data_IF_119449291089
#
_entry.id   IF_119449291089
#
_cell.length_a   1.000
_cell.length_b   1.000
_cell.length_c   1.000
_cell.angle_alpha   90.00
_cell.angle_beta   90.00
_cell.angle_gamma   90.00
#
_symmetry.space_group_name_H-M   'P 1'
#
loop_
_entity.id
_entity.type
_entity.pdbx_description
1 polymer ?
#
# COMPACT_ATOMS: atom_id res chain seq x y z
N UNK A 1 -31.61 11.11 7.31
CA UNK A 1 -30.26 11.47 8.42
C UNK A 1 -29.32 10.27 7.71
N UNK A 2 -27.99 10.78 7.73
CA UNK A 2 -27.26 9.67 7.64
C UNK A 2 -26.40 9.40 8.74
N UNK A 3 -26.90 7.75 8.85
CA UNK A 3 -26.09 7.97 10.35
C UNK A 3 -24.38 7.48 10.14
N UNK A 4 -23.77 8.28 10.83
CA UNK A 4 -22.44 8.67 10.66
C UNK A 4 -22.04 7.33 11.13
N UNK A 5 -22.27 5.95 11.31
CA UNK A 5 -21.74 5.04 12.06
C UNK A 5 -21.64 3.75 10.46
N UNK A 6 -20.46 3.22 10.36
CA UNK A 6 -20.54 2.29 9.11
C UNK A 6 -20.30 0.40 10.12
N UNK A 7 -21.59 0.20 9.13
CA UNK A 7 -21.51 -1.38 9.56
C UNK A 7 -20.47 -2.01 10.38
N UNK A 8 -20.19 -2.76 11.66
CA UNK A 8 -18.99 -3.22 12.03
C UNK A 8 -18.57 -4.15 11.15
N UNK A 9 -19.00 -5.06 10.37
CA UNK A 9 -18.70 -6.01 9.50
C UNK A 9 -17.67 -5.35 8.49
N UNK A 10 -18.13 -4.37 8.04
CA UNK A 10 -17.29 -3.42 7.31
C UNK A 10 -15.95 -2.68 7.82
N UNK A 11 -16.08 -2.48 9.18
CA UNK A 11 -15.00 -1.56 9.99
C UNK A 11 -13.91 -2.81 9.72
N UNK A 12 -14.83 -4.03 10.18
CA UNK A 12 -13.67 -5.13 10.83
C UNK A 12 -13.29 -5.41 9.45
N UNK A 13 -13.83 -5.77 8.53
CA UNK A 13 -13.03 -5.91 7.32
C UNK A 13 -12.32 -5.11 7.08
N UNK A 14 -12.20 -3.88 6.79
CA UNK A 14 -11.73 -2.73 6.52
C UNK A 14 -10.38 -2.55 7.37
N UNK A 15 -10.25 -3.29 8.61
CA UNK A 15 -9.33 -3.35 9.72
C UNK A 15 -8.54 -4.66 8.85
N UNK A 16 -8.93 -5.72 8.71
CA UNK A 16 -8.56 -6.86 8.62
C UNK A 16 -7.81 -6.93 6.93
N UNK A 17 -8.55 -6.08 5.87
CA UNK A 17 -7.71 -5.52 4.78
C UNK A 17 -6.14 -4.87 4.79
N UNK A 18 -6.93 -3.73 5.57
CA UNK A 18 -5.45 -2.66 5.97
C UNK A 18 -4.13 -3.64 6.99
N UNK A 19 -4.68 -4.29 7.58
CA UNK A 19 -3.60 -5.57 8.77
C UNK A 19 -2.63 -6.49 7.84
N UNK A 20 -3.56 -7.04 6.82
CA UNK A 20 -2.94 -7.93 5.66
C UNK A 20 -1.97 -7.35 4.98
N UNK A 21 -1.87 -5.78 4.85
CA UNK A 21 -0.67 -5.41 4.16
C UNK A 21 0.39 -5.51 4.62
N UNK A 22 0.72 -5.65 5.89
CA UNK A 22 1.95 -5.99 6.85
C UNK A 22 2.48 -6.90 6.13
N UNK A 23 1.99 -8.23 5.37
CA UNK A 23 2.18 -8.88 5.41
C UNK A 23 2.96 -9.05 3.81
N UNK A 24 3.07 -8.02 2.88
CA UNK A 24 3.25 -7.72 1.80
C UNK A 24 4.48 -6.06 2.34
N UNK A 25 3.72 -5.07 3.03
CA UNK A 25 4.92 -4.31 3.43
C UNK A 25 6.42 -4.56 4.02
N UNK A 26 5.45 -5.19 5.35
CA UNK A 26 6.91 -5.51 6.22
C UNK A 26 8.05 -6.43 5.46
N UNK A 27 7.85 -7.40 5.11
CA UNK A 27 9.11 -8.01 4.40
C UNK A 27 9.33 -7.32 3.65
N UNK A 28 8.63 -6.89 2.30
CA UNK A 28 9.57 -5.96 1.16
C UNK A 28 10.28 -4.97 1.91
N UNK A 29 9.73 -4.32 2.83
CA UNK A 29 10.66 -3.63 3.34
C UNK A 29 11.77 -3.60 4.44
N UNK A 30 11.39 -4.95 5.29
CA UNK A 30 12.77 -5.64 5.57
C UNK A 30 13.50 -6.13 4.70
N UNK A 31 13.29 -6.25 3.53
CA UNK A 31 14.49 -7.18 2.53
C UNK A 31 15.34 -5.84 1.86
N UNK A 32 14.62 -4.47 1.51
CA UNK A 32 15.19 -3.69 1.21
C UNK A 32 16.09 -2.68 2.18
N UNK A 33 15.67 -2.68 3.73
CA UNK A 33 16.68 -2.36 4.63
C UNK A 33 17.70 -3.08 4.86
N UNK A 34 17.39 -4.14 5.25
CA UNK A 34 18.25 -5.48 5.69
C UNK A 34 19.26 -5.91 4.65
N UNK A 35 18.91 -6.16 3.47
CA UNK A 35 19.64 -6.85 2.37
C UNK A 35 20.23 -7.79 2.73
N UNK A 36 20.16 -8.91 2.80
CA UNK A 36 20.21 -10.53 3.05
C UNK A 36 20.79 -10.40 2.37
N UNK A 37 21.92 -11.43 2.29
CA UNK A 37 23.05 -11.86 1.22
C UNK A 37 22.19 -12.33 0.12
N UNK A 38 22.97 -12.13 -1.20
CA UNK A 38 22.03 -12.59 -2.51
C UNK A 38 21.26 -11.33 -2.71
N UNK A 39 20.63 -10.34 -1.73
CA UNK A 39 19.91 -9.52 -2.41
C UNK A 39 20.09 -8.40 -3.32
N UNK A 40 21.51 -8.06 -2.97
CA UNK A 40 21.54 -6.97 -3.83
C UNK A 40 22.13 -7.10 -5.24
N UNK A 41 22.35 -8.59 -5.66
CA UNK A 41 22.82 -8.82 -6.51
C UNK A 41 21.58 -9.29 -7.43
N UNK A 42 20.51 -9.57 -7.14
CA UNK A 42 19.12 -9.42 -7.27
C UNK A 42 18.25 -8.06 -7.95
N UNK A 43 18.40 -7.37 -6.75
CA UNK A 43 17.65 -5.75 -6.81
C UNK A 43 18.54 -5.12 -8.25
N UNK A 44 20.26 -5.26 -8.23
CA UNK A 44 20.95 -4.65 -9.47
C UNK A 44 20.40 -5.05 -10.42
N UNK A 45 19.77 -5.84 -10.96
CA UNK A 45 19.53 -6.26 -12.18
C UNK A 45 18.53 -5.59 -12.98
N UNK A 46 17.45 -5.10 -11.99
CA UNK A 46 16.17 -4.36 -11.88
C UNK A 46 16.25 -2.58 -11.86
N UNK A 47 16.90 -2.68 -10.64
CA UNK A 47 17.25 -1.24 -10.43
C UNK A 47 18.43 -0.32 -10.46
N UNK A 48 18.12 0.93 -9.64
CA UNK A 48 19.62 1.12 -9.78
C UNK A 48 20.28 0.79 -8.53
N UNK A 49 21.85 1.22 -8.65
CA UNK A 49 22.47 0.81 -7.29
C UNK A 49 22.10 2.02 -5.98
N UNK A 50 22.01 2.08 -5.01
CA UNK A 50 21.86 2.40 -3.50
C UNK A 50 19.85 2.48 -3.30
N UNK A 51 19.42 1.86 -4.72
CA UNK A 51 18.09 2.53 -4.25
C UNK A 51 17.27 1.86 -3.16
N UNK A 52 17.91 0.26 -2.66
CA UNK A 52 17.06 -0.28 -2.11
C UNK A 52 16.65 0.39 -0.68
N UNK A 53 17.36 0.37 -0.17
CA UNK A 53 17.47 1.56 1.18
C UNK A 53 16.82 2.37 1.29
N UNK A 54 17.15 3.82 0.42
CA UNK A 54 15.54 4.66 0.56
C UNK A 54 14.00 3.96 0.20
N UNK A 55 13.74 3.19 -0.76
CA UNK A 55 12.91 2.89 -1.09
C UNK A 55 12.47 2.10 0.04
N UNK A 56 12.97 0.91 0.74
CA UNK A 56 12.78 -0.03 1.86
C UNK A 56 11.93 1.27 3.35
N UNK A 57 12.62 2.24 3.52
CA UNK A 57 12.28 3.34 4.32
C UNK A 57 11.20 4.21 4.04
N UNK A 58 10.93 4.34 2.53
CA UNK A 58 9.84 5.00 2.29
C UNK A 58 8.39 4.07 2.46
N UNK A 59 8.60 3.21 2.04
CA UNK A 59 7.59 1.76 1.79
C UNK A 59 7.39 1.67 3.29
N UNK A 60 7.88 1.65 4.21
CA UNK A 60 7.57 1.51 5.74
C UNK A 60 6.88 2.37 6.15
N UNK A 61 7.32 3.89 6.01
CA UNK A 61 6.99 4.82 6.08
C UNK A 61 5.30 5.35 5.98
N UNK A 62 5.10 4.98 4.59
CA UNK A 62 3.93 4.96 3.62
C UNK A 62 3.02 4.05 4.95
N UNK A 63 3.10 2.97 4.59
CA UNK A 63 2.39 2.26 5.82
C UNK A 63 1.90 2.65 7.01
N UNK A 64 3.36 3.44 7.57
CA UNK A 64 2.67 3.53 9.34
C UNK A 64 2.02 4.55 9.37
N UNK A 65 1.95 5.73 7.97
CA UNK A 65 1.29 6.94 8.07
C UNK A 65 0.06 6.47 7.37
N UNK A 66 -0.60 5.31 6.75
CA UNK A 66 -1.87 4.65 6.22
C UNK A 66 -2.85 4.04 7.76
N UNK A 67 -1.47 3.49 8.45
CA UNK A 67 -2.39 3.02 9.84
C UNK A 67 -2.85 4.22 10.94
N UNK A 68 -1.56 5.39 10.68
CA UNK A 68 -2.36 6.14 12.12
C UNK A 68 -3.20 7.01 11.59
N UNK A 69 -4.23 7.71 12.49
CA UNK A 69 -5.63 7.77 12.18
C UNK A 69 -5.72 9.20 11.79
N UNK A 70 -4.73 9.82 12.30
CA UNK A 70 -4.62 11.40 11.85
C UNK A 70 -3.89 11.75 10.52
N UNK A 71 -2.86 10.77 9.72
CA UNK A 71 -2.35 10.62 8.48
C UNK A 71 -2.81 10.10 7.84
N UNK A 72 -3.67 8.86 7.87
CA UNK A 72 -4.25 7.48 7.34
C UNK A 72 -4.55 8.14 5.51
N UNK A 73 -5.15 9.44 5.25
CA UNK A 73 -5.18 10.03 3.96
C UNK A 73 -4.28 9.87 3.28
N UNK A 74 -2.97 10.93 3.96
CA UNK A 74 -1.94 10.74 3.32
C UNK A 74 -1.26 9.83 3.14
N UNK A 75 -1.14 8.56 4.13
CA UNK A 75 -0.57 7.89 3.70
C UNK A 75 -0.90 6.95 2.70
N UNK A 76 -2.49 6.65 2.63
CA UNK A 76 -3.05 6.19 1.42
C UNK A 76 -3.06 6.38 -0.07
N UNK A 77 -3.23 7.93 0.26
CA UNK A 77 -2.49 8.28 -1.41
C UNK A 77 -1.55 8.36 -1.74
N UNK A 78 -0.03 8.53 -0.85
CA UNK A 78 1.04 8.52 -1.25
C UNK A 78 1.58 7.02 -1.40
N UNK A 79 0.88 6.11 -0.76
CA UNK A 79 0.79 4.37 -1.16
C UNK A 79 0.41 4.06 -2.32
N UNK A 80 -0.38 4.33 -2.60
CA UNK A 80 -1.26 4.11 -4.18
C UNK A 80 -0.44 4.91 -5.32
N UNK A 81 0.17 6.05 -4.48
CA UNK A 81 1.51 6.95 -5.91
C UNK A 81 2.33 5.71 -6.05
N UNK A 82 3.28 5.13 -4.84
CA UNK A 82 4.36 4.27 -4.88
C UNK A 82 4.29 3.19 -5.96
N UNK A 83 2.87 2.25 -5.62
CA UNK A 83 2.55 1.00 -5.90
C UNK A 83 2.27 1.31 -7.53
N UNK A 84 1.67 2.66 -7.77
CA UNK A 84 1.28 2.90 -9.04
C UNK A 84 3.06 3.03 -10.16
N UNK A 85 3.78 3.72 -9.18
CA UNK A 85 5.28 2.99 -9.88
C UNK A 85 5.89 1.86 -9.48
N UNK A 86 5.35 0.94 -8.76
CA UNK A 86 5.39 -0.42 -8.50
C UNK A 86 5.37 -1.48 -10.28
N UNK A 87 4.18 -0.83 -10.37
CA UNK A 87 3.03 -1.49 -11.41
C UNK A 87 4.45 -0.88 -12.95
N UNK A 88 4.37 0.51 -13.03
CA UNK A 88 5.07 0.71 -13.34
C UNK A 88 6.32 -0.17 -14.35
N UNK A 89 7.23 -0.56 -13.06
CA UNK A 89 8.32 -1.04 -12.52
C UNK A 89 8.63 -2.47 -13.17
N UNK A 90 7.55 -3.55 -12.97
CA UNK A 90 7.40 -4.10 -13.26
C UNK A 90 6.64 -4.62 -14.84
N UNK A 91 5.97 -3.35 -15.61
CA UNK A 91 5.60 -4.05 -16.69
C UNK A 91 7.03 -3.41 -16.91
N UNK A 92 7.49 -2.50 -17.49
CA UNK A 92 9.02 -1.96 -17.55
C UNK A 92 10.16 -3.17 -17.77
N UNK A 93 9.94 -4.27 -16.65
CA UNK A 93 10.97 -5.46 -16.38
C UNK A 93 10.46 -6.40 -17.35
N UNK A 94 9.37 -6.33 -18.11
CA UNK A 94 8.40 -7.39 -18.70
C UNK A 94 8.50 -8.97 -17.62
N UNK A 95 8.63 -8.05 -16.51
CA UNK A 95 8.18 -9.78 -15.74
C UNK A 95 7.15 -10.47 -15.09
N UNK A 96 6.05 -9.78 -15.67
CA UNK A 96 4.63 -10.48 -15.67
C UNK A 96 4.02 -9.82 -14.05
N UNK A 97 4.70 -9.48 -13.42
CA UNK A 97 4.03 -9.23 -11.69
C UNK A 97 3.64 -7.67 -11.81
N UNK A 98 3.22 -7.16 -12.40
CA UNK A 98 2.39 -6.10 -12.80
C UNK A 98 1.30 -6.09 -11.80
N UNK A 99 0.56 -7.22 -11.83
CA UNK A 99 -0.55 -7.07 -10.96
C UNK A 99 -0.66 -6.91 -9.66
N UNK A 100 0.65 -7.89 -9.05
CA UNK A 100 0.63 -7.71 -7.81
C UNK A 100 0.52 -6.64 -7.10
N UNK A 101 1.28 -5.45 -7.53
CA UNK A 101 0.89 -4.08 -6.87
C UNK A 101 -0.11 -3.16 -7.31
N UNK A 102 -1.37 -3.82 -8.27
CA UNK A 102 -2.41 -3.13 -8.37
C UNK A 102 -3.34 -3.80 -7.83
N UNK A 103 -3.44 -5.12 -7.15
CA UNK A 103 -4.12 -6.34 -6.38
C UNK A 103 -3.72 -5.67 -4.49
N UNK A 104 -2.30 -5.08 -4.56
CA UNK A 104 -2.29 -4.38 -2.99
C UNK A 104 -2.66 -3.00 -3.16
N UNK A 105 -2.94 -2.07 -4.08
CA UNK A 105 -3.49 -1.02 -4.10
C UNK A 105 -4.81 -1.15 -3.66
N UNK A 106 -5.52 -2.17 -4.76
CA UNK A 106 -7.04 -2.50 -4.29
C UNK A 106 -7.21 -2.60 -3.21
N UNK A 107 -6.52 -3.84 -2.55
CA UNK A 107 -6.75 -3.95 -1.01
C UNK A 107 -6.47 -2.76 -0.15
N UNK A 108 -5.09 -1.72 -0.68
CA UNK A 108 -5.17 -0.70 0.37
C UNK A 108 -6.23 0.25 0.63
N UNK A 109 -6.71 0.71 -0.70
CA UNK A 109 -7.93 1.51 -1.11
C UNK A 109 -8.94 1.15 -0.45
N UNK A 110 -9.62 -0.14 -0.59
CA UNK A 110 -10.59 -1.04 0.29
C UNK A 110 -10.88 -1.13 1.89
N UNK A 111 -9.44 -1.30 1.86
CA UNK A 111 -8.98 -1.46 3.49
C UNK A 111 -9.72 -0.16 4.34
N UNK A 112 -9.09 0.83 3.70
CA UNK A 112 -9.49 2.33 4.03
C UNK A 112 -10.36 2.73 3.94
N UNK A 113 -11.41 2.24 2.86
CA UNK A 113 -12.34 2.98 2.63
C UNK A 113 -13.57 2.49 3.55
N UNK A 114 -13.20 0.91 3.48
CA UNK A 114 -14.37 0.06 4.29
C UNK A 114 -14.01 0.50 5.86
N UNK A 115 -13.41 1.15 6.17
CA UNK A 115 -13.05 1.70 7.90
C UNK A 115 -13.36 2.85 7.85
N UNK A 116 -13.47 3.63 6.94
CA UNK A 116 -13.27 5.19 7.22
C UNK A 116 -14.88 5.52 6.35
N UNK A 117 -15.72 6.69 7.41
CA UNK A 117 -16.41 7.08 7.12
C UNK A 117 -16.49 8.63 6.59
N UNK A 118 -15.26 9.39 6.75
CA UNK A 118 -15.14 10.47 5.89
C UNK A 118 -14.58 10.14 4.78
N UNK A 119 -13.77 9.42 4.91
CA UNK A 119 -13.62 8.92 3.19
C UNK A 119 -14.43 8.88 2.31
N UNK A 120 -15.25 7.90 2.58
CA UNK A 120 -16.87 8.18 1.99
C UNK A 120 -17.37 9.16 1.48
N UNK A 121 -17.40 9.66 2.62
CA UNK A 121 -17.81 11.12 2.32
C UNK A 121 -17.39 11.94 1.45
N UNK A 122 -15.77 11.66 1.44
CA UNK A 122 -15.37 12.68 0.34
C UNK A 122 -15.04 12.18 -1.32
N UNK A 123 -15.14 10.90 -1.10
CA UNK A 123 -15.02 10.28 -2.38
C UNK A 123 -15.97 8.89 -2.16
N UNK A 124 -17.41 9.72 -2.93
CA UNK A 124 -18.12 8.97 -2.69
C UNK A 124 -18.52 8.16 -3.95
N UNK A 125 -18.99 6.75 -3.99
CA UNK A 125 -19.47 6.16 -4.72
C UNK A 125 -20.33 6.20 -5.43
N UNK A 126 -20.61 7.17 -6.41
CA UNK A 126 -21.75 7.74 -7.06
C UNK A 126 -22.88 6.79 -7.51
N UNK A 127 -23.99 6.32 -6.70
CA UNK A 127 -25.02 5.60 -6.77
C UNK A 127 -26.50 6.74 -7.22
N UNK A 128 -26.76 6.23 -8.61
CA UNK A 128 -27.73 7.18 -9.39
C UNK A 128 -28.92 6.50 -8.68
#
# INVERSE_FOLDING_TARGET
MMTDTIPKWQRVTGWVLSGALALVFLPSAFFKVAQPKGFIEEWSKTYPAGSARPLGVIELTLYILYLIPKTRYLGGLLMLAYLGGAVATHVHAKDGMFFVPVIVGVVAWLGLYLRDFELRALVPLVVD
#
